data_IF_933739554308
#
_entry.id   IF_933739554308
#
_cell.length_a   1.000
_cell.length_b   1.000
_cell.length_c   1.000
_cell.angle_alpha   90.00
_cell.angle_beta   90.00
_cell.angle_gamma   90.00
#
_symmetry.space_group_name_H-M   'P 1'
#
loop_
_entity.id
_entity.type
_entity.pdbx_description
1 polymer ?
#
# COMPACT_ATOMS: atom_id res chain seq x y z
N UNK A 1 16.36 6.04 -9.19
CA UNK A 1 14.98 6.09 -8.90
C UNK A 1 14.05 6.35 -7.77
N UNK A 2 15.33 6.30 -6.95
CA UNK A 2 14.71 6.62 -5.30
C UNK A 2 16.33 7.12 -4.48
N UNK A 3 15.61 7.61 -3.70
CA UNK A 3 16.67 6.96 -2.15
C UNK A 3 16.23 6.80 -1.06
N UNK A 4 17.00 6.12 -0.22
CA UNK A 4 16.72 5.12 0.82
C UNK A 4 17.01 5.32 2.05
N UNK A 5 15.61 5.83 3.00
CA UNK A 5 15.90 6.84 4.12
C UNK A 5 15.57 5.27 4.93
N UNK A 6 16.35 4.67 6.04
CA UNK A 6 16.88 3.90 6.62
C UNK A 6 16.00 4.19 8.14
N UNK A 7 15.14 3.16 8.63
CA UNK A 7 14.59 3.63 9.79
C UNK A 7 13.86 4.97 10.74
N UNK A 8 12.80 5.10 9.14
CA UNK A 8 11.93 6.31 8.66
C UNK A 8 11.25 6.31 9.68
N UNK A 9 10.69 7.43 10.62
CA UNK A 9 9.59 7.90 11.13
C UNK A 9 8.72 8.52 10.42
N UNK A 10 7.49 7.20 10.29
CA UNK A 10 6.74 7.77 9.75
C UNK A 10 4.98 8.62 9.92
N UNK A 11 5.01 9.32 9.22
CA UNK A 11 3.26 9.85 9.31
C UNK A 11 2.44 9.22 8.95
N UNK A 12 1.77 8.86 9.78
CA UNK A 12 0.82 7.95 8.70
C UNK A 12 -0.61 8.31 8.73
N UNK A 13 -1.27 8.57 7.36
CA UNK A 13 -2.89 8.71 7.61
C UNK A 13 -3.42 7.99 8.48
N UNK A 14 -3.81 7.33 8.71
CA UNK A 14 -4.43 6.04 9.85
C UNK A 14 -3.39 5.51 10.13
N UNK A 15 -3.22 5.19 11.52
CA UNK A 15 -2.17 3.73 11.98
C UNK A 15 -2.54 2.37 11.27
N UNK A 16 -1.06 1.71 11.04
CA UNK A 16 -1.33 0.42 10.66
C UNK A 16 -2.26 -0.48 11.65
N UNK A 17 -3.06 -0.99 10.91
CA UNK A 17 -4.08 -2.64 11.87
C UNK A 17 -2.50 -3.53 12.43
N UNK A 18 -1.13 -3.03 11.88
CA UNK A 18 -0.61 -4.42 12.26
C UNK A 18 0.83 -3.62 13.39
N UNK A 19 1.46 -4.17 14.51
CA UNK A 19 2.65 -3.55 15.22
C UNK A 19 3.71 -3.54 14.18
N UNK A 20 3.64 -2.32 13.65
CA UNK A 20 5.35 -2.18 13.05
C UNK A 20 6.46 -1.93 14.00
N UNK A 21 7.92 -2.78 13.64
CA UNK A 21 8.96 -2.54 14.56
C UNK A 21 9.59 -1.83 13.82
N UNK A 22 9.88 -1.79 12.51
CA UNK A 22 11.20 -0.78 12.04
C UNK A 22 10.20 -0.40 10.50
N UNK A 23 10.26 1.15 9.77
CA UNK A 23 10.14 1.16 8.78
C UNK A 23 11.21 1.57 7.70
N UNK A 24 11.69 1.40 6.59
CA UNK A 24 12.18 1.90 5.38
C UNK A 24 11.29 2.57 4.82
N UNK A 25 11.58 4.21 3.96
CA UNK A 25 11.17 4.85 2.98
C UNK A 25 12.10 5.08 1.83
N UNK A 26 11.53 4.78 0.79
CA UNK A 26 11.90 5.44 -0.39
C UNK A 26 11.52 6.40 -1.20
N UNK A 27 12.04 7.40 -1.21
CA UNK A 27 11.44 8.68 -2.00
C UNK A 27 11.97 8.98 -3.28
N UNK A 28 10.78 8.53 -4.09
CA UNK A 28 11.20 8.54 -5.55
C UNK A 28 12.03 10.09 -6.08
N UNK A 29 13.13 10.07 -6.73
CA UNK A 29 12.89 11.05 -7.46
C UNK A 29 12.59 12.10 -8.90
N UNK A 30 11.48 11.40 -9.54
CA UNK A 30 10.88 11.36 -10.33
C UNK A 30 9.59 12.09 -10.27
N UNK A 31 9.19 13.47 -10.78
CA UNK A 31 8.48 14.47 -10.43
C UNK A 31 7.17 13.58 -10.36
N UNK A 32 6.36 14.04 -9.27
CA UNK A 32 4.54 13.01 -9.32
C UNK A 32 4.73 12.07 -8.59
N UNK A 33 5.61 11.45 -8.73
CA UNK A 33 5.75 9.92 -8.28
C UNK A 33 5.79 9.87 -6.40
N UNK A 34 5.20 9.23 -5.82
CA UNK A 34 4.78 9.16 -4.50
C UNK A 34 5.89 8.51 -4.14
N UNK A 35 6.23 8.74 -2.54
CA UNK A 35 6.98 7.69 -1.47
C UNK A 35 6.74 6.29 -1.41
N UNK A 36 7.37 5.47 -1.08
CA UNK A 36 7.44 3.81 -0.58
C UNK A 36 7.44 4.00 0.88
N UNK A 37 6.59 3.10 1.09
CA UNK A 37 6.88 3.16 2.90
C UNK A 37 6.75 1.22 3.07
N UNK A 38 8.43 0.60 3.51
CA UNK A 38 8.13 -0.43 3.61
C UNK A 38 8.66 -0.58 5.12
N UNK A 39 7.89 -1.89 5.66
CA UNK A 39 7.88 -1.62 7.32
C UNK A 39 7.76 -2.76 7.77
N UNK A 40 8.65 -3.85 8.72
CA UNK A 40 8.59 -4.65 9.20
C UNK A 40 7.09 -4.76 10.20
N UNK A 41 6.67 -5.71 10.39
CA UNK A 41 5.62 -6.22 10.86
C UNK A 41 5.65 -7.02 11.91
N UNK A 42 4.54 -7.27 12.75
CA UNK A 42 4.89 -8.19 13.91
C UNK A 42 3.47 -9.31 13.53
N UNK A 43 3.64 -10.60 13.65
CA UNK A 43 2.46 -11.42 13.48
C UNK A 43 2.49 -12.53 14.84
N UNK A 44 1.45 -12.58 15.90
CA UNK A 44 1.37 -13.25 16.26
C UNK A 44 2.62 -13.74 17.53
N UNK A 45 3.23 -12.76 17.77
CA UNK A 45 4.28 -12.28 18.52
C UNK A 45 5.59 -12.38 18.18
N UNK A 46 5.95 -12.85 17.27
CA UNK A 46 7.29 -12.83 16.09
C UNK A 46 7.28 -11.38 15.57
N UNK A 47 8.48 -10.93 15.75
CA UNK A 47 8.75 -9.58 15.30
C UNK A 47 9.51 -10.08 13.39
N UNK A 48 8.99 -9.04 12.83
CA UNK A 48 9.42 -8.83 11.04
C UNK A 48 9.22 -10.63 10.67
N UNK A 49 7.72 -11.06 11.28
CA UNK A 49 7.48 -12.19 10.16
C UNK A 49 5.83 -11.55 9.35
N UNK A 50 5.86 -10.34 9.32
CA UNK A 50 4.95 -9.78 7.80
C UNK A 50 5.79 -8.21 7.39
N UNK A 51 5.11 -7.95 6.40
CA UNK A 51 5.69 -6.71 5.97
C UNK A 51 4.34 -5.61 5.80
N UNK A 52 4.17 -4.29 5.91
CA UNK A 52 3.29 -3.19 5.99
C UNK A 52 3.74 -2.20 5.08
N UNK A 53 3.00 -2.22 4.04
CA UNK A 53 2.98 -1.47 3.23
C UNK A 53 2.44 -0.05 3.00
N UNK A 54 2.89 0.99 2.74
CA UNK A 54 2.45 2.43 2.82
C UNK A 54 3.13 3.51 1.54
N UNK A 55 2.15 4.25 1.01
CA UNK A 55 2.13 4.91 0.10
C UNK A 55 2.02 6.65 0.50
N UNK A 56 3.10 7.42 -0.40
CA UNK A 56 2.62 8.85 -0.17
C UNK A 56 3.40 9.58 1.26
N UNK A 57 2.99 10.27 1.58
CA UNK A 57 3.43 11.63 2.64
C UNK A 57 2.49 12.85 2.85
N UNK A 58 1.68 12.14 3.75
CA UNK A 58 1.64 11.12 4.92
C UNK A 58 1.12 9.76 4.27
N UNK A 59 1.77 8.95 4.91
CA UNK A 59 1.58 7.63 3.94
C UNK A 59 0.40 6.87 4.51
N UNK A 60 -0.25 6.67 3.62
CA UNK A 60 -2.12 5.53 3.53
C UNK A 60 -1.37 4.26 3.79
N UNK A 61 -1.63 3.61 4.23
CA UNK A 61 -1.42 1.79 4.09
C UNK A 61 -2.46 1.52 2.85
N UNK A 62 -1.46 0.39 2.01
CA UNK A 62 -1.65 -0.07 1.14
C UNK A 62 -2.48 -1.38 1.30
N UNK A 63 -1.39 -2.20 1.52
CA UNK A 63 -1.53 -3.83 2.26
C UNK A 63 -0.45 -3.81 3.29
N UNK A 64 -0.98 -5.12 3.93
CA UNK A 64 0.35 -5.93 4.92
C UNK A 64 0.15 -7.56 4.59
N UNK A 65 1.19 -7.79 4.82
CA UNK A 65 1.28 -9.01 4.19
C UNK A 65 2.35 -10.22 5.22
N UNK A 66 1.74 -11.61 5.49
CA UNK A 66 0.68 -11.99 5.15
C UNK A 66 -0.94 -11.65 6.02
N UNK A 67 -2.19 -11.57 5.48
CA UNK A 67 -3.09 -10.63 5.69
C UNK A 67 -3.17 -11.85 7.61
N UNK A 68 -3.26 -12.78 7.15
CA UNK A 68 -3.14 -13.96 8.75
C UNK A 68 -1.57 -15.12 8.59
N UNK A 69 -1.28 -15.72 9.63
CA UNK A 69 0.02 -16.19 10.15
C UNK A 69 -0.62 -17.76 9.33
N UNK A 70 -1.85 -17.69 9.19
CA UNK A 70 -2.11 -19.08 8.65
C UNK A 70 -1.83 -19.31 6.92
N UNK A 71 -2.22 -18.16 6.27
CA UNK A 71 -2.13 -18.01 5.07
C UNK A 71 -1.02 -18.18 4.25
N UNK A 72 0.55 -18.16 4.86
CA UNK A 72 1.41 -18.46 4.64
C UNK A 72 1.64 -19.88 4.71
N UNK A 73 0.97 -20.90 5.28
CA UNK A 73 0.80 -22.03 5.62
C UNK A 73 -0.08 -23.04 4.74
N UNK A 74 -1.39 -22.26 4.37
CA UNK A 74 -2.15 -23.17 3.45
C UNK A 74 -1.70 -22.72 1.78
N UNK A 75 -1.33 -21.85 1.73
CA UNK A 75 -1.41 -21.16 -0.33
C UNK A 75 0.19 -21.31 -0.20
N UNK A 76 1.49 -21.29 0.62
CA UNK A 76 2.47 -21.14 0.52
C UNK A 76 3.12 -19.77 0.76
N UNK A 77 4.40 -19.58 0.16
CA UNK A 77 5.02 -18.38 0.44
C UNK A 77 5.05 -18.04 -1.45
N UNK A 78 4.40 -18.49 -2.22
CA UNK A 78 4.83 -17.90 -3.79
C UNK A 78 3.67 -16.92 -3.92
N UNK A 79 2.44 -17.42 -3.85
CA UNK A 79 1.54 -16.52 -3.79
C UNK A 79 1.38 -14.79 -2.86
N UNK A 80 2.01 -14.84 -1.70
CA UNK A 80 2.10 -13.97 -0.70
C UNK A 80 2.91 -13.00 -1.64
N UNK A 81 4.19 -13.41 -1.64
CA UNK A 81 5.35 -12.80 -2.92
C UNK A 81 4.78 -12.15 -3.95
N UNK A 82 4.00 -13.00 -4.55
CA UNK A 82 3.57 -12.27 -5.85
C UNK A 82 2.66 -11.09 -5.73
N UNK A 83 1.77 -11.25 -4.62
CA UNK A 83 0.75 -10.27 -3.89
C UNK A 83 1.80 -9.06 -3.73
N UNK A 84 2.81 -9.12 -2.89
CA UNK A 84 3.55 -8.24 -2.57
C UNK A 84 4.11 -6.93 -3.98
N UNK A 85 4.70 -8.12 -4.54
CA UNK A 85 5.23 -7.67 -6.40
C UNK A 85 4.22 -6.84 -6.84
N UNK A 86 3.22 -7.42 -6.76
CA UNK A 86 2.09 -6.70 -7.46
C UNK A 86 1.75 -5.39 -6.99
N UNK A 87 1.72 -5.40 -5.26
CA UNK A 87 1.57 -3.52 -4.92
C UNK A 87 2.73 -3.17 -5.25
N UNK A 88 3.75 -3.60 -5.08
CA UNK A 88 5.25 -2.40 -5.13
C UNK A 88 5.02 -2.28 -6.33
N UNK A 89 4.78 -3.30 -7.78
CA UNK A 89 5.19 -2.77 -9.25
C UNK A 89 3.76 -1.52 -9.26
N UNK A 90 2.66 -1.86 -8.87
CA UNK A 90 1.76 -1.22 -9.13
C UNK A 90 1.73 0.46 -8.61
N UNK A 91 2.55 0.66 -7.50
CA UNK A 91 3.41 1.99 -6.84
C UNK A 91 4.42 2.57 -7.56
N UNK A 92 5.39 1.77 -8.10
CA UNK A 92 6.73 2.31 -8.72
C UNK A 92 5.75 2.70 -10.04
N UNK A 93 5.62 1.89 -10.94
CA UNK A 93 5.24 2.18 -12.46
C UNK A 93 4.05 3.23 -12.37
N UNK A 94 3.32 3.75 -11.37
CA UNK A 94 2.48 4.95 -11.11
C UNK A 94 0.65 4.17 -11.57
N UNK A 95 0.85 2.84 -11.20
CA UNK A 95 -0.71 2.29 -11.08
C UNK A 95 -1.50 2.14 -9.98
N UNK A 96 -1.02 2.61 -9.21
CA UNK A 96 -1.86 2.50 -7.98
C UNK A 96 -2.27 3.57 -7.62
N UNK A 97 -4.12 3.37 -7.41
CA UNK A 97 -4.18 4.77 -6.89
C UNK A 97 -5.47 3.67 -5.61
N UNK A 98 -5.60 4.98 -4.53
CA UNK A 98 -5.81 4.80 -3.29
C UNK A 98 -6.90 5.82 -2.94
N UNK A 99 -8.09 5.50 -3.04
CA UNK A 99 -9.50 6.54 -2.53
C UNK A 99 -9.95 6.47 -1.66
N UNK A 100 -9.98 7.39 -0.40
CA UNK A 100 -10.63 7.32 0.69
C UNK A 100 -11.21 8.59 0.76
N UNK A 101 -12.72 8.33 1.85
CA UNK A 101 -13.96 9.16 1.93
C UNK A 101 -14.53 8.46 2.88
N UNK A 102 -14.61 8.76 4.52
CA UNK A 102 -15.03 8.39 5.17
C UNK A 102 -14.48 7.20 5.55
N UNK A 103 -15.71 6.20 6.27
CA UNK A 103 -15.08 4.74 6.28
C UNK A 103 -15.38 4.20 4.89
N UNK A 104 -15.08 4.59 3.34
CA UNK A 104 -15.09 3.72 2.61
C UNK A 104 -13.54 4.05 1.45
N UNK A 105 -13.23 3.13 1.20
CA UNK A 105 -11.93 2.73 1.28
C UNK A 105 -11.94 2.20 -0.73
N UNK A 106 -11.12 3.15 -1.36
CA UNK A 106 -11.15 2.10 -2.69
C UNK A 106 -9.29 1.97 -2.80
N UNK A 107 -8.52 0.68 -3.18
CA UNK A 107 -7.76 0.42 -3.74
C UNK A 107 -7.65 -0.24 -4.70
N UNK A 108 -6.59 0.47 -6.17
CA UNK A 108 -6.65 -0.06 -7.43
C UNK A 108 -5.54 -0.15 -7.70
N UNK A 109 -4.71 -1.43 -8.86
CA UNK A 109 -3.78 -2.25 -9.17
C UNK A 109 -4.34 -2.67 -10.67
N UNK A 110 -3.08 -2.82 -11.12
CA UNK A 110 -3.31 -3.56 -12.51
C UNK A 110 -4.23 -4.84 -12.02
N UNK A 111 -5.16 -4.87 -12.84
CA UNK A 111 -6.12 -6.34 -12.73
C UNK A 111 -6.72 -6.07 -11.66
N UNK A 112 -6.58 -6.00 -10.12
CA UNK A 112 -6.78 -6.16 -8.97
C UNK A 112 -7.86 -4.83 -8.35
N UNK A 113 -9.02 -5.23 -7.30
CA UNK A 113 -9.66 -3.81 -6.83
C UNK A 113 -10.23 -4.40 -5.61
N UNK A 114 -9.56 -3.62 -4.62
CA UNK A 114 -10.21 -3.82 -3.22
C UNK A 114 -10.54 -2.89 -2.68
N UNK A 115 -11.89 -3.34 -2.56
CA UNK A 115 -13.03 -2.15 -2.23
C UNK A 115 -13.45 -2.41 -0.67
N UNK A 116 -13.83 -1.41 0.06
CA UNK A 116 -13.92 -1.47 1.81
C UNK A 116 -15.42 -0.30 1.88
N UNK A 117 -16.68 -1.22 2.20
CA UNK A 117 -17.66 -0.17 2.48
C UNK A 117 -18.20 0.90 1.30
N UNK A 118 -18.18 -0.28 0.01
CA UNK A 118 -18.76 0.57 -1.32
C UNK A 118 -19.24 -0.99 -2.22
N UNK A 119 -20.29 -0.30 -3.58
CA UNK A 119 -20.46 -1.49 -4.32
C UNK A 119 -19.41 -1.03 -5.49
N UNK A 120 -18.87 -2.07 -6.51
CA UNK A 120 -18.60 -1.91 -7.35
C UNK A 120 -18.35 -1.01 -8.52
N UNK A 121 -20.10 -0.86 -9.05
CA UNK A 121 -20.43 0.08 -9.79
C UNK A 121 -20.30 1.52 -8.65
N UNK A 122 -20.43 2.06 -8.02
CA UNK A 122 -19.90 2.81 -7.00
C UNK A 122 -18.23 3.33 -7.19
N UNK A 123 -17.53 2.42 -7.26
CA UNK A 123 -16.38 2.74 -6.70
C UNK A 123 -15.88 3.07 -8.17
N UNK A 124 -16.26 2.57 -9.50
CA UNK A 124 -15.88 2.49 -10.69
C UNK A 124 -15.91 4.07 -10.97
N UNK A 125 -17.38 4.67 -10.72
CA UNK A 125 -17.95 6.02 -11.06
C UNK A 125 -16.99 6.79 -10.20
N UNK A 126 -16.40 6.49 -9.09
CA UNK A 126 -14.97 7.43 -8.20
C UNK A 126 -13.92 7.18 -8.57
N UNK A 127 -13.80 6.08 -9.33
CA UNK A 127 -12.10 5.95 -9.93
C UNK A 127 -12.68 7.25 -11.38
N UNK A 128 -13.31 7.30 -12.33
CA UNK A 128 -13.44 7.79 -12.94
C UNK A 128 -13.57 9.48 -12.74
N UNK A 129 -14.11 9.61 -12.17
CA UNK A 129 -14.79 11.34 -11.29
C UNK A 129 -14.37 11.18 -9.59
N UNK A 130 -12.99 11.12 -9.15
CA UNK A 130 -12.42 11.38 -7.94
C UNK A 130 -13.07 12.72 -6.45
N UNK A 131 -13.67 13.19 -7.56
CA UNK A 131 -14.20 15.00 -7.15
C UNK A 131 -14.82 14.14 -5.69
N UNK A 132 -14.59 15.23 -4.35
CA UNK A 132 -14.48 14.77 -3.17
C UNK A 132 -14.41 13.10 -2.25
N UNK A 133 -12.85 12.66 -2.99
CA UNK A 133 -12.30 11.96 -2.48
C UNK A 133 -10.33 12.38 -1.80
N UNK A 134 -10.08 12.12 -0.91
CA UNK A 134 -8.97 11.98 -0.66
C UNK A 134 -8.15 10.84 -1.58
N UNK A 135 -7.27 11.22 -2.36
CA UNK A 135 -6.74 10.24 -3.46
C UNK A 135 -5.23 10.14 -3.11
N UNK A 136 -4.23 9.44 -2.83
CA UNK A 136 -3.37 8.51 -2.99
C UNK A 136 -2.79 8.01 -4.22
N UNK A 137 -2.18 8.82 -5.21
CA UNK A 137 -1.52 8.09 -6.69
C UNK A 137 -0.41 9.18 -7.04
N UNK A 138 0.03 8.75 -7.53
CA UNK A 138 1.56 9.17 -8.34
C UNK A 138 1.77 8.54 -10.10
N UNK A 139 2.47 9.18 -10.57
CA UNK A 139 3.19 8.77 -11.74
C UNK A 139 4.45 7.43 -11.19
N UNK A 140 4.66 7.01 -12.40
CA UNK A 140 5.89 6.13 -12.57
C UNK A 140 7.42 6.48 -12.22
N UNK A 141 8.01 6.19 -11.29
CA UNK A 141 9.19 6.43 -11.16
C UNK A 141 10.46 6.45 -11.67
N UNK A 142 10.15 5.59 -13.53
CA UNK A 142 11.23 5.57 -14.18
C UNK A 142 11.34 6.53 -15.38
N UNK A 143 10.86 7.61 -14.95
CA UNK A 143 10.57 9.32 -15.92
C UNK A 143 11.63 10.31 -15.18
#
# INVERSE_FOLDING_TARGET
>A
LASIERDATIDWDEAPGTVVTRCDRAVPRAIGAVPLVVCRSRIDGVDDAGVTIGVGDPAVVDTWIPFCGCDACDHGSQEVLETLDEHLMAIVTGQFRHLRRRSTTITSLPGSLHLVGIECEQAARALANPSGWNEVSGTSWFH
#
